data_IF_449040967670
#
_entry.id   IF_449040967670
#
_cell.length_a   1.000
_cell.length_b   1.000
_cell.length_c   1.000
_cell.angle_alpha   90.00
_cell.angle_beta   90.00
_cell.angle_gamma   90.00
#
_symmetry.space_group_name_H-M   'P 1'
#
loop_
_entity.id
_entity.type
_entity.pdbx_description
1 polymer ?
#
# COMPACT_ATOMS: atom_id res chain seq x y z
N UNK A 1 -17.47 8.86 5.44
CA UNK A 1 -17.25 7.21 5.38
C UNK A 1 -16.83 6.59 4.47
N UNK A 2 -17.61 6.40 3.44
CA UNK A 2 -17.40 5.09 2.60
C UNK A 2 -15.82 5.76 1.21
N UNK A 3 -15.87 6.94 1.15
CA UNK A 3 -14.78 7.24 0.55
C UNK A 3 -13.12 6.28 1.22
N UNK A 4 -13.26 6.61 2.74
CA UNK A 4 -11.99 5.80 3.12
C UNK A 4 -12.69 4.44 3.78
N UNK A 5 -12.89 3.96 2.90
CA UNK A 5 -14.05 2.39 2.99
C UNK A 5 -14.44 2.34 4.71
N UNK A 6 -14.74 3.48 5.14
CA UNK A 6 -14.92 2.74 6.88
C UNK A 6 -13.51 2.70 7.78
N UNK A 7 -12.96 2.98 6.89
CA UNK A 7 -11.65 2.90 7.85
C UNK A 7 -10.57 4.31 7.93
N UNK A 8 -9.37 4.59 9.02
CA UNK A 8 -8.71 5.37 8.98
C UNK A 8 -8.18 6.16 7.60
N UNK A 9 -8.19 6.83 7.15
CA UNK A 9 -7.50 7.49 6.51
C UNK A 9 -6.00 7.14 5.88
N UNK A 10 -5.31 7.21 6.84
CA UNK A 10 -4.09 7.35 6.96
C UNK A 10 -3.43 5.84 6.40
N UNK A 11 -2.91 5.61 5.54
CA UNK A 11 -2.17 4.24 4.81
C UNK A 11 -1.87 3.00 6.04
N UNK A 12 -1.14 3.34 6.97
CA UNK A 12 -0.25 2.75 7.42
C UNK A 12 -1.22 2.61 8.97
N UNK A 13 -2.34 3.07 9.37
CA UNK A 13 -3.15 2.88 10.42
C UNK A 13 -4.46 1.85 9.88
N UNK A 14 -4.98 2.21 9.02
CA UNK A 14 -6.61 1.69 8.55
C UNK A 14 -7.53 1.21 9.80
N UNK A 15 -7.12 1.99 10.48
CA UNK A 15 -8.15 1.17 12.32
C UNK A 15 -9.73 1.11 11.47
N UNK A 16 -10.16 0.67 11.91
CA UNK A 16 -12.29 0.21 11.71
C UNK A 16 -13.34 1.25 12.61
N UNK A 17 -12.72 1.13 14.12
CA UNK A 17 -13.04 1.98 15.21
C UNK A 17 -12.17 2.34 16.13
N UNK A 18 -12.52 3.52 16.84
CA UNK A 18 -13.67 4.39 16.75
C UNK A 18 -13.02 5.23 15.48
N UNK A 19 -14.09 5.78 14.43
CA UNK A 19 -13.63 6.99 13.61
C UNK A 19 -14.76 8.10 13.46
N UNK A 20 -13.60 9.25 13.41
CA UNK A 20 -14.60 10.57 13.28
C UNK A 20 -14.16 11.28 12.09
N UNK A 21 -14.93 11.62 11.78
CA UNK A 21 -14.79 12.82 10.44
C UNK A 21 -14.36 13.96 11.23
N UNK A 22 -13.00 13.91 10.32
CA UNK A 22 -12.54 15.40 11.10
C UNK A 22 -12.33 16.49 9.76
N UNK A 23 -12.42 17.60 9.89
CA UNK A 23 -11.39 18.75 8.91
C UNK A 23 -10.54 19.01 8.91
N UNK A 24 -9.79 19.25 7.76
CA UNK A 24 -8.52 19.35 7.13
C UNK A 24 -8.26 20.68 7.86
N UNK A 25 -8.84 21.78 7.75
CA UNK A 25 -8.45 23.36 8.14
C UNK A 25 -9.32 23.48 9.07
N UNK A 26 -8.98 24.21 10.04
CA UNK A 26 -9.22 24.63 10.95
C UNK A 26 -10.81 25.24 11.49
N UNK A 27 -11.69 24.09 11.82
CA UNK A 27 -13.21 24.52 12.23
C UNK A 27 -13.61 26.02 12.42
N UNK A 28 -12.42 26.63 13.47
CA UNK A 28 -12.95 27.80 14.16
C UNK A 28 -12.44 29.13 12.41
N UNK A 29 -12.27 28.80 11.71
CA UNK A 29 -11.61 29.55 10.58
C UNK A 29 -12.59 29.25 9.57
N UNK A 30 -12.76 28.36 9.01
CA UNK A 30 -13.45 27.96 8.05
C UNK A 30 -15.00 28.08 8.15
N UNK A 31 -15.66 27.18 9.49
CA UNK A 31 -16.96 27.25 10.17
C UNK A 31 -18.29 26.58 8.50
N UNK A 32 -17.63 26.22 7.44
CA UNK A 32 -18.61 25.18 6.84
C UNK A 32 -18.10 23.57 6.83
N UNK A 33 -18.97 22.78 6.38
CA UNK A 33 -18.61 21.32 6.07
C UNK A 33 -18.63 21.69 4.74
N UNK A 34 -17.47 21.40 3.91
CA UNK A 34 -17.52 20.82 2.74
C UNK A 34 -16.09 19.57 2.75
N UNK A 35 -17.12 18.58 1.84
CA UNK A 35 -16.28 17.36 1.58
C UNK A 35 -14.82 17.26 1.50
N UNK A 36 -14.19 17.97 0.22
CA UNK A 36 -12.95 18.33 0.30
C UNK A 36 -12.06 18.51 1.54
N UNK A 37 -12.48 19.10 2.68
CA UNK A 37 -12.38 19.22 3.83
C UNK A 37 -12.29 18.72 5.02
N UNK A 38 -12.37 17.92 4.76
CA UNK A 38 -13.17 16.40 5.44
C UNK A 38 -12.09 15.27 5.04
N UNK A 39 -11.96 14.45 6.32
CA UNK A 39 -11.13 13.51 6.68
C UNK A 39 -11.94 11.86 7.34
N UNK A 40 -11.24 10.62 7.02
CA UNK A 40 -11.67 10.16 8.19
C UNK A 40 -10.89 9.58 8.88
N UNK A 41 -10.54 9.58 10.38
CA UNK A 41 -9.33 9.41 11.40
C UNK A 41 -9.75 8.44 12.42
N UNK A 42 -9.04 7.76 13.20
CA UNK A 42 -9.71 7.42 14.44
C UNK A 42 -9.25 8.14 15.62
N UNK A 43 -9.05 7.86 16.61
CA UNK A 43 -9.19 8.38 17.53
C UNK A 43 -7.02 8.41 17.96
N UNK A 44 -7.05 7.94 17.54
CA UNK A 44 -5.62 7.53 17.52
C UNK A 44 -4.56 9.06 16.37
N UNK A 45 -5.47 8.78 15.09
CA UNK A 45 -4.66 9.42 14.02
C UNK A 45 -5.41 10.83 14.50
N UNK A 46 -6.87 11.00 15.16
CA UNK A 46 -7.05 12.68 15.32
C UNK A 46 -6.07 13.33 16.23
N UNK A 47 -5.88 12.57 16.97
CA UNK A 47 -4.91 13.03 18.04
C UNK A 47 -4.03 13.32 18.24
N UNK A 48 -3.05 12.51 16.60
CA UNK A 48 -1.92 13.05 16.58
C UNK A 48 -1.85 14.25 15.44
N UNK A 49 -2.84 15.17 14.82
CA UNK A 49 -2.84 15.81 14.01
C UNK A 49 -2.62 17.00 14.75
N UNK A 50 -1.21 17.71 14.35
CA UNK A 50 -0.95 18.91 14.35
C UNK A 50 0.79 19.08 13.22
N UNK A 51 2.04 20.01 13.96
CA UNK A 51 2.89 20.25 13.57
C UNK A 51 3.76 19.69 14.00
N UNK A 52 3.91 19.16 14.93
CA UNK A 52 5.13 18.53 15.91
C UNK A 52 5.90 17.60 15.32
N UNK A 53 6.78 17.07 16.29
CA UNK A 53 7.73 15.61 16.22
C UNK A 53 6.37 14.72 15.87
N UNK A 54 6.51 13.60 14.78
CA UNK A 54 5.64 12.56 14.73
C UNK A 54 3.71 12.93 14.62
N UNK A 55 4.08 13.80 14.46
CA UNK A 55 2.39 14.51 14.28
C UNK A 55 1.81 14.84 12.63
N UNK A 56 0.79 14.53 12.48
CA UNK A 56 0.33 14.37 10.95
C UNK A 56 -0.50 15.96 10.58
N UNK A 57 0.55 16.57 9.88
CA UNK A 57 -0.03 18.12 9.69
C UNK A 57 -1.29 18.51 8.40
N UNK A 58 -1.60 19.24 8.43
CA UNK A 58 -2.42 19.97 7.13
C UNK A 58 -2.20 19.54 5.87
N UNK A 59 -0.71 19.68 5.29
CA UNK A 59 -0.28 19.12 4.00
C UNK A 59 -0.53 17.73 3.86
N UNK A 60 0.13 16.72 4.60
CA UNK A 60 -0.22 15.76 4.83
C UNK A 60 -2.03 14.97 4.57
N UNK A 61 -2.20 15.54 5.50
CA UNK A 61 -3.95 15.11 5.62
C UNK A 61 -4.48 15.31 4.05
N UNK A 62 -4.00 16.62 3.15
CA UNK A 62 -5.22 16.51 2.49
C UNK A 62 -4.40 16.02 0.95
N UNK A 63 -3.30 15.89 1.11
CA UNK A 63 -2.42 13.94 0.37
C UNK A 63 -3.01 13.32 0.49
N UNK A 64 -3.12 12.79 1.54
CA UNK A 64 -4.14 11.62 1.93
C UNK A 64 -5.37 11.57 1.64
N UNK A 65 -5.78 12.69 1.61
CA UNK A 65 -7.47 12.86 0.74
C UNK A 65 -7.11 12.64 -0.60
N UNK A 66 -6.48 13.76 -1.19
CA UNK A 66 -6.20 13.34 -2.11
C UNK A 66 -5.75 11.85 -3.27
N UNK A 67 -4.88 11.52 -2.39
CA UNK A 67 -4.66 9.95 -2.57
C UNK A 67 -5.84 8.75 -2.79
N UNK A 68 -6.11 9.16 -1.80
CA UNK A 68 -7.86 8.35 -1.53
C UNK A 68 -8.75 8.08 -2.91
N UNK A 69 -9.26 9.13 -3.40
CA UNK A 69 -9.49 9.70 -4.14
C UNK A 69 -8.87 8.95 -6.08
N UNK A 70 -7.54 9.10 -5.74
CA UNK A 70 -6.75 8.28 -6.97
C UNK A 70 -7.58 6.56 -6.67
N UNK A 71 -6.81 6.13 -5.57
CA UNK A 71 -7.23 4.65 -5.34
C UNK A 71 -8.35 4.00 -5.67
N UNK A 72 -9.31 5.39 -5.28
CA UNK A 72 -10.34 4.68 -5.15
C UNK A 72 -11.65 4.76 -6.54
N UNK A 73 -10.68 5.39 -7.81
CA UNK A 73 -10.84 5.78 -8.91
C UNK A 73 -10.29 4.78 -9.94
N UNK A 74 -9.24 3.69 -9.56
CA UNK A 74 -8.85 3.43 -10.39
C UNK A 74 -8.66 1.47 -10.10
N UNK A 75 -8.77 1.10 -8.54
CA UNK A 75 -8.65 0.11 -7.50
C UNK A 75 -10.35 -0.44 -6.87
N UNK A 76 -10.29 -1.49 -7.38
CA UNK A 76 -11.34 -2.41 -6.98
C UNK A 76 -11.08 -2.52 -5.19
N UNK A 77 -11.97 -3.06 -4.34
CA UNK A 77 -11.75 -3.80 -3.07
C UNK A 77 -11.26 -4.21 -2.58
N UNK A 78 -10.58 -5.50 -3.10
CA UNK A 78 -9.55 -6.59 -3.14
C UNK A 78 -8.46 -5.97 -3.55
N UNK A 79 -8.24 -4.85 -4.44
CA UNK A 79 -6.71 -4.53 -4.77
C UNK A 79 -6.25 -3.26 -3.79
N UNK A 80 -7.12 -2.81 -3.25
CA UNK A 80 -6.87 -1.26 -2.05
C UNK A 80 -7.10 -2.59 -1.12
N UNK A 81 -7.11 -3.37 -0.33
CA UNK A 81 -6.89 -4.19 0.72
C UNK A 81 -5.59 -4.69 0.59
N UNK A 82 -5.05 -5.24 -1.00
CA UNK A 82 -3.91 -5.90 -0.87
C UNK A 82 -2.87 -4.63 -0.70
N UNK A 83 -2.90 -3.34 -1.13
CA UNK A 83 -2.34 -2.08 -1.23
C UNK A 83 -2.26 -1.46 0.47
N UNK A 84 -3.52 -2.07 1.38
CA UNK A 84 -2.96 -1.42 2.22
C UNK A 84 -2.45 -2.06 3.55
N UNK A 85 -2.82 -3.65 3.06
CA UNK A 85 -1.46 -5.03 3.53
C UNK A 85 -0.30 -4.61 3.21
N UNK A 86 0.23 -4.31 2.25
CA UNK A 86 1.59 -3.99 1.94
C UNK A 86 1.81 -2.71 2.55
N UNK A 87 1.36 -2.05 2.57
CA UNK A 87 1.81 -0.88 3.32
C UNK A 87 1.96 -0.78 5.19
N UNK A 88 0.96 -1.51 5.21
CA UNK A 88 1.08 -1.98 7.12
C UNK A 88 2.43 -2.57 7.16
N UNK A 89 2.58 -3.64 6.13
CA UNK A 89 3.88 -4.56 6.16
C UNK A 89 5.27 -3.98 6.36
N UNK A 90 4.52 -2.82 5.14
CA UNK A 90 6.21 -1.98 4.98
C UNK A 90 6.23 -1.31 6.35
N UNK A 91 5.35 -0.53 6.61
CA UNK A 91 5.31 0.19 7.90
C UNK A 91 6.03 -0.41 9.40
N UNK A 92 5.26 -1.63 9.39
CA UNK A 92 5.93 -2.40 10.08
C UNK A 92 7.44 -3.10 10.41
N UNK A 93 7.69 -3.26 9.11
CA UNK A 93 9.11 -3.55 9.39
C UNK A 93 10.06 -2.77 8.89
N UNK A 94 10.04 -1.56 8.57
CA UNK A 94 10.55 -0.45 8.78
C UNK A 94 11.10 0.30 9.93
N UNK A 95 9.85 -0.01 11.41
CA UNK A 95 10.77 0.36 12.55
C UNK A 95 11.54 -0.84 13.58
N UNK A 96 11.25 -2.29 12.79
CA UNK A 96 11.57 -3.35 13.34
C UNK A 96 13.21 -3.59 12.86
N UNK A 97 13.59 -2.46 11.88
CA UNK A 97 14.90 -2.57 10.89
C UNK A 97 16.02 -1.64 11.25
N UNK A 98 15.86 -0.67 11.99
CA UNK A 98 16.37 0.84 12.20
C UNK A 98 17.77 0.54 11.43
N UNK A 99 18.27 0.09 10.17
CA UNK A 99 19.50 0.35 9.37
C UNK A 99 20.26 -0.47 9.63
N UNK A 100 20.37 -1.71 10.85
CA UNK A 100 21.39 -2.43 11.50
C UNK A 100 21.79 -3.15 10.87
N UNK A 101 20.92 -4.53 9.52
CA UNK A 101 21.02 -5.51 9.00
C UNK A 101 21.14 -5.50 7.03
N UNK A 102 22.11 -6.26 6.85
CA UNK A 102 22.10 -6.35 5.66
C UNK A 102 20.78 -6.95 5.07
N UNK A 103 19.80 -7.79 5.71
CA UNK A 103 18.58 -8.29 5.45
C UNK A 103 17.37 -7.13 5.62
N UNK A 104 18.04 -5.86 5.84
CA UNK A 104 16.74 -4.77 5.81
C UNK A 104 16.70 -4.54 4.11
N UNK A 105 17.47 -4.32 3.55
CA UNK A 105 17.44 -3.96 2.12
C UNK A 105 16.45 -4.90 1.45
N UNK A 106 16.88 -5.95 1.98
CA UNK A 106 16.56 -7.01 0.28
C UNK A 106 14.75 -6.94 0.92
N UNK A 107 14.32 -6.67 2.55
CA UNK A 107 12.65 -6.82 2.60
C UNK A 107 11.74 -6.40 2.00
N UNK A 108 11.98 -4.87 1.19
CA UNK A 108 10.92 -4.75 0.78
C UNK A 108 10.35 -5.48 -0.64
N UNK A 109 11.53 -6.36 -0.83
CA UNK A 109 11.33 -7.60 -2.13
C UNK A 109 10.46 -8.32 -1.97
N UNK A 110 10.83 -8.53 -0.99
CA UNK A 110 9.33 -10.26 -0.22
C UNK A 110 8.82 -10.23 0.16
N UNK A 111 8.12 -8.55 0.15
CA UNK A 111 6.68 -8.58 0.30
C UNK A 111 5.62 -9.04 -0.57
N UNK A 112 4.71 -9.79 -0.48
CA UNK A 112 3.95 -11.12 -1.21
C UNK A 112 2.43 -11.65 -0.26
N UNK A 113 1.66 -11.67 -1.45
CA UNK A 113 0.48 -11.93 -1.07
C UNK A 113 -0.31 -13.35 -1.44
N UNK A 114 -0.82 -14.00 -0.68
CA UNK A 114 -1.59 -15.37 -1.44
C UNK A 114 -2.96 -14.65 -1.53
N UNK A 115 -3.11 -15.18 -2.83
CA UNK A 115 -4.59 -15.00 -3.27
C UNK A 115 -5.30 -16.07 -3.86
N UNK A 116 -6.42 -17.07 -3.64
CA UNK A 116 -7.24 -17.53 -4.01
C UNK A 116 -7.41 -17.54 -5.94
N UNK A 117 -6.53 -18.35 -6.47
CA UNK A 117 -6.49 -18.02 -8.07
C UNK A 117 -7.75 -17.96 -8.74
N UNK A 118 -8.94 -18.01 -8.22
CA UNK A 118 -10.37 -18.08 -8.85
C UNK A 118 -10.72 -15.91 -8.59
N UNK A 119 -9.75 -15.34 -7.90
CA UNK A 119 -9.91 -14.15 -7.53
C UNK A 119 -8.88 -13.06 -8.44
N UNK A 120 -8.22 -13.95 -9.38
CA UNK A 120 -6.82 -13.05 -10.18
C UNK A 120 -7.90 -11.91 -11.33
N UNK A 121 -8.75 -12.20 -11.45
CA UNK A 121 -9.72 -11.12 -11.95
C UNK A 121 -9.25 -9.76 -11.71
N UNK A 122 -9.50 -9.65 -9.66
CA UNK A 122 -10.00 -8.63 -8.96
C UNK A 122 -8.44 -7.96 -9.02
N UNK A 123 -7.10 -8.65 -9.47
CA UNK A 123 -5.90 -8.38 -9.06
C UNK A 123 -5.48 -7.16 -10.04
N UNK A 124 -6.21 -7.55 -11.34
CA UNK A 124 -6.21 -7.10 -12.65
C UNK A 124 -5.13 -5.20 -12.89
N UNK A 125 -5.81 -4.40 -12.29
CA UNK A 125 -5.60 -3.40 -12.27
C UNK A 125 -3.84 -2.80 -11.67
N UNK A 126 -3.84 -3.75 -10.44
CA UNK A 126 -2.49 -3.87 -9.81
C UNK A 126 -1.17 -4.46 -10.48
N UNK A 127 -1.68 -5.54 -11.43
CA UNK A 127 -0.76 -6.40 -12.23
C UNK A 127 -0.33 -5.39 -13.85
N UNK A 128 -1.90 -4.56 -14.09
CA UNK A 128 -1.70 -3.97 -15.25
C UNK A 128 -0.84 -2.90 -14.71
N UNK A 129 -0.87 -2.01 -13.78
CA UNK A 129 0.02 -0.66 -13.34
C UNK A 129 1.06 -1.41 -12.74
N UNK A 130 1.50 -2.69 -13.06
CA UNK A 130 3.34 -2.90 -12.60
C UNK A 130 3.48 -3.06 -11.18
N UNK A 131 2.57 -2.59 -10.31
CA UNK A 131 2.76 -2.47 -9.15
C UNK A 131 3.32 -3.64 -8.45
N UNK A 132 1.98 -4.65 -8.46
CA UNK A 132 2.39 -6.27 -8.25
C UNK A 132 2.32 -7.20 -9.34
N UNK A 133 2.98 -8.33 -9.41
CA UNK A 133 3.35 -9.22 -10.18
C UNK A 133 3.37 -10.64 -9.83
N UNK A 134 2.64 -11.32 -10.39
CA UNK A 134 2.07 -13.01 -10.07
C UNK A 134 3.87 -13.53 -10.30
N UNK A 135 4.22 -14.45 -8.79
CA UNK A 135 4.75 -15.29 -8.86
C UNK A 135 4.87 -16.21 -9.50
N UNK A 136 5.57 -16.78 -10.30
CA UNK A 136 5.57 -18.07 -11.31
C UNK A 136 5.61 -19.24 -10.52
N UNK A 137 4.72 -20.13 -10.16
CA UNK A 137 4.78 -21.33 -9.57
C UNK A 137 5.18 -21.95 -10.59
N UNK A 138 5.93 -23.21 -10.12
CA UNK A 138 6.13 -24.36 -10.96
C UNK A 138 7.47 -24.27 -12.01
N UNK A 139 7.96 -22.99 -12.30
CA UNK A 139 8.70 -22.88 -13.49
C UNK A 139 10.30 -23.39 -12.87
N UNK A 140 10.25 -22.17 -11.90
CA UNK A 140 11.81 -22.21 -11.16
C UNK A 140 11.83 -22.62 -9.61
N UNK A 141 11.28 -23.76 -9.34
CA UNK A 141 11.12 -24.48 -8.11
C UNK A 141 12.47 -24.66 -7.99
N UNK A 142 13.10 -24.15 -6.70
CA UNK A 142 14.38 -24.15 -5.95
C UNK A 142 14.37 -25.60 -5.01
N UNK A 143 13.27 -25.94 -4.35
CA UNK A 143 12.89 -26.91 -3.42
C UNK A 143 11.64 -27.16 -3.52
N UNK A 144 11.10 -28.30 -3.20
CA UNK A 144 9.94 -29.24 -3.14
C UNK A 144 9.37 -29.29 -1.66
N UNK A 145 8.01 -29.08 -0.51
CA UNK A 145 8.21 -30.03 0.39
C UNK A 145 6.83 -30.94 0.49
N UNK A 146 6.88 -31.63 1.61
CA UNK A 146 6.15 -32.71 1.06
C UNK A 146 4.76 -32.05 1.72
N UNK A 147 4.43 -30.65 1.98
CA UNK A 147 3.24 -30.12 2.53
C UNK A 147 2.62 -29.32 1.45
N UNK A 148 2.71 -29.31 -0.07
CA UNK A 148 2.13 -28.72 -0.92
C UNK A 148 3.09 -27.35 -0.76
N UNK A 149 4.09 -26.96 -0.15
CA UNK A 149 5.01 -25.65 -0.91
C UNK A 149 6.08 -25.86 -1.70
N UNK A 150 6.38 -24.65 -2.45
CA UNK A 150 7.03 -24.42 -3.85
C UNK A 150 8.30 -23.77 -3.03
N UNK A 151 9.62 -23.66 -3.14
CA UNK A 151 10.32 -22.55 -3.10
C UNK A 151 10.60 -22.40 -4.35
N UNK A 152 10.55 -20.88 -4.63
CA UNK A 152 10.91 -20.07 -6.30
C UNK A 152 11.52 -18.98 -5.75
N UNK A 153 12.56 -18.91 -6.67
CA UNK A 153 13.58 -17.78 -6.70
C UNK A 153 13.05 -17.02 -7.94
N UNK A 154 13.09 -15.83 -7.36
CA UNK A 154 12.83 -14.50 -8.13
C UNK A 154 13.57 -13.53 -8.38
N UNK A 155 14.50 -12.79 -9.18
CA UNK A 155 15.51 -11.87 -8.98
C UNK A 155 16.59 -11.98 -7.34
N UNK A 156 16.81 -13.62 -7.62
CA UNK A 156 17.67 -13.65 -5.96
C UNK A 156 16.86 -14.18 -4.99
N UNK A 157 15.43 -13.21 -4.80
CA UNK A 157 14.82 -13.33 -3.88
C UNK A 157 14.09 -14.83 -3.74
N UNK A 158 13.99 -15.29 -2.63
CA UNK A 158 13.35 -16.97 -2.40
C UNK A 158 11.98 -16.86 -1.59
N UNK A 159 10.64 -17.23 -2.56
CA UNK A 159 9.75 -17.07 -2.07
C UNK A 159 9.07 -18.25 -1.87
N UNK A 160 8.30 -18.88 -0.38
CA UNK A 160 7.78 -20.27 -0.31
C UNK A 160 6.16 -19.64 -0.19
N UNK A 161 5.73 -20.27 -1.76
CA UNK A 161 4.53 -20.18 -2.66
C UNK A 161 3.47 -21.67 -1.99
N UNK A 162 2.43 -21.66 -2.17
CA UNK A 162 1.64 -22.69 -2.47
C UNK A 162 1.14 -22.61 -3.76
N UNK A 163 1.05 -24.08 -3.94
CA UNK A 163 0.68 -24.74 -5.37
C UNK A 163 -0.87 -24.02 -5.56
N UNK A 164 -1.64 -24.48 -4.69
CA UNK A 164 -3.18 -24.03 -4.69
C UNK A 164 -3.56 -22.64 -4.91
N UNK A 165 -3.03 -21.41 -4.72
CA UNK A 165 -2.92 -20.22 -4.55
C UNK A 165 -1.91 -19.41 -5.70
N UNK A 166 -2.78 -18.31 -6.04
CA UNK A 166 -1.77 -17.36 -6.51
C UNK A 166 -1.31 -16.44 -5.66
N UNK A 167 0.48 -16.56 -5.88
CA UNK A 167 1.38 -15.54 -4.30
C UNK A 167 1.71 -14.22 -6.12
N UNK A 168 1.46 -13.12 -4.90
CA UNK A 168 1.90 -11.74 -5.55
C UNK A 168 2.49 -11.10 -5.19
N UNK A 169 4.02 -10.57 -5.86
CA UNK A 169 4.83 -9.63 -5.36
C UNK A 169 4.85 -8.59 -5.29
N UNK A 170 5.24 -7.33 -4.42
CA UNK A 170 5.43 -6.27 -4.52
C UNK A 170 6.55 -6.00 -5.80
N UNK A 171 6.32 -5.04 -7.02
CA UNK A 171 7.53 -4.40 -7.49
C UNK A 171 8.27 -3.30 -6.94
N UNK A 172 9.53 -3.23 -7.84
CA UNK A 172 10.42 -2.04 -6.98
C UNK A 172 9.32 -0.82 -7.80
N UNK A 173 8.30 -0.67 -8.53
CA UNK A 173 7.53 0.52 -8.89
C UNK A 173 5.87 0.36 -7.88
N UNK A 174 5.71 -0.71 -7.53
CA UNK A 174 5.08 -1.28 -6.30
C UNK A 174 5.64 -0.03 -4.99
N UNK A 175 6.41 -0.71 -4.64
CA UNK A 175 7.46 0.12 -3.65
C UNK A 175 7.56 1.29 -3.60
N UNK A 176 8.28 1.89 -4.73
CA UNK A 176 7.91 3.84 -5.00
C UNK A 176 6.56 4.18 -4.26
N UNK A 177 5.50 3.72 -5.61
CA UNK A 177 3.82 3.55 -5.26
C UNK A 177 4.09 3.88 -3.57
N UNK A 178 4.11 2.99 -2.77
CA UNK A 178 3.67 2.53 -1.55
C UNK A 178 4.48 3.55 -0.34
N UNK A 179 5.54 3.66 -0.95
CA UNK A 179 6.62 5.38 -0.25
C UNK A 179 6.00 6.76 -0.21
N UNK A 180 5.45 6.78 -1.78
CA UNK A 180 4.62 7.70 -2.12
C UNK A 180 3.47 7.73 -1.35
N UNK A 181 2.45 6.91 -1.12
CA UNK A 181 1.07 7.14 -0.77
C UNK A 181 1.88 7.36 1.00
N UNK A 182 2.70 6.14 1.49
CA UNK A 182 2.85 5.94 3.15
C UNK A 182 3.46 7.85 3.37
N UNK A 183 4.17 8.41 2.31
CA UNK A 183 5.09 9.33 2.96
C UNK A 183 4.12 10.78 2.99
N UNK A 184 2.85 10.67 2.20
CA UNK A 184 1.71 11.82 2.17
C UNK A 184 2.54 12.56 0.45
N UNK A 185 3.20 11.70 -0.56
CA UNK A 185 3.35 12.22 -1.40
C UNK A 185 2.24 11.65 -2.69
N UNK A 186 2.33 13.03 -3.49
CA UNK A 186 1.52 12.54 -4.95
C UNK A 186 1.85 11.06 -5.84
N UNK A 187 0.28 10.28 -6.08
CA UNK A 187 0.43 9.06 -6.32
C UNK A 187 0.16 9.26 -8.23
N UNK A 188 -0.56 10.25 -8.46
CA UNK A 188 -1.37 10.63 -9.75
C UNK A 188 -0.64 10.57 -10.71
N UNK A 189 0.63 10.65 -10.66
CA UNK A 189 1.69 10.28 -11.97
C UNK A 189 2.53 9.97 -12.36
N UNK A 190 2.42 8.40 -11.11
CA UNK A 190 3.24 7.19 -10.87
C UNK A 190 3.11 6.14 -11.92
N UNK A 191 2.25 6.50 -12.81
CA UNK A 191 1.99 5.56 -14.22
C UNK A 191 1.43 6.65 -15.21
N UNK A 192 2.56 7.18 -15.57
CA UNK A 192 2.42 7.94 -16.99
C UNK A 192 3.39 7.46 -17.85
N UNK A 193 2.04 6.43 -18.92
CA UNK A 193 3.16 5.63 -19.64
C UNK A 193 4.54 5.94 -20.70
N UNK A 194 4.57 7.76 -20.18
CA UNK A 194 5.66 8.23 -21.18
C UNK A 194 6.88 7.84 -20.03
N UNK A 195 7.12 7.52 -19.20
CA UNK A 195 7.98 7.82 -18.01
C UNK A 195 8.90 6.21 -18.19
N UNK A 196 7.86 5.34 -18.08
CA UNK A 196 8.35 4.03 -18.18
C UNK A 196 9.48 3.46 -19.61
N UNK A 197 8.92 4.05 -20.75
CA UNK A 197 9.86 4.29 -22.12
C UNK A 197 11.28 4.69 -22.10
N UNK A 198 11.25 5.51 -20.81
CA UNK A 198 12.65 6.50 -20.72
C UNK A 198 13.84 5.65 -19.54
N UNK A 199 13.24 5.04 -19.00
CA UNK A 199 14.17 3.95 -17.87
C UNK A 199 14.96 3.31 -18.18
N UNK A 200 14.20 2.96 -19.39
CA UNK A 200 14.73 1.02 -20.16
C UNK A 200 15.94 1.67 -21.34
N UNK A 201 16.60 2.22 -20.81
CA UNK A 201 17.82 2.36 -21.88
C UNK A 201 19.38 2.76 -21.56
#
# INVERSE_FOLDING_TARGET
MVEAGHRCAIPTCRAVAPLQIEHIDNWAKVKRHNFEDMIVLCANCHGRKGNGPGQIDRRSLRQYKANLAVINSRYGDLERRVLEHFAEQRDRYHFVFDGRSEVAEDWPRRLSVAIPGAMRLLMKYLVQDGYVELVPSGQQTVEVDDLGWDVVEVERVRFRVRRDVDHYRLTSLGLEFLDAWIGAQPIDGLNSPEEVSLRGV
#
